data_IF_718026036207
#
_entry.id   IF_718026036207
#
_cell.length_a   1.000
_cell.length_b   1.000
_cell.length_c   1.000
_cell.angle_alpha   90.00
_cell.angle_beta   90.00
_cell.angle_gamma   90.00
#
_symmetry.space_group_name_H-M   'P 1'
#
loop_
_entity.id
_entity.type
_entity.pdbx_description
1 polymer ?
#
# COMPACT_ATOMS: atom_id res chain seq x y z
N UNK A 1 13.31 -12.18 0.79
CA UNK A 1 13.03 -11.23 2.03
C UNK A 1 11.96 -9.99 1.26
N UNK A 2 11.01 -9.85 2.36
CA UNK A 2 9.85 -9.03 1.86
C UNK A 2 10.77 -7.32 2.40
N UNK A 3 10.74 -6.35 1.97
CA UNK A 3 11.05 -5.00 3.17
C UNK A 3 9.83 -3.97 3.21
N UNK A 4 9.93 -3.92 4.57
CA UNK A 4 8.65 -2.68 5.05
C UNK A 4 9.34 -1.39 5.11
N UNK A 5 8.84 -1.07 4.64
CA UNK A 5 9.01 0.72 4.33
C UNK A 5 9.04 1.33 6.04
N UNK A 6 9.39 2.16 6.45
CA UNK A 6 9.49 2.83 7.98
C UNK A 6 9.07 4.11 7.57
N UNK A 7 8.57 4.53 9.06
CA UNK A 7 8.01 6.03 8.68
C UNK A 7 8.23 7.00 8.09
N UNK A 8 9.72 7.05 8.33
CA UNK A 8 10.41 8.20 7.57
C UNK A 8 10.46 7.71 6.19
N UNK A 9 10.78 6.61 5.62
CA UNK A 9 10.56 6.31 4.08
C UNK A 9 9.35 6.69 3.47
N UNK A 10 8.41 6.23 4.12
CA UNK A 10 7.08 6.45 3.76
C UNK A 10 6.35 7.99 3.41
N UNK A 11 7.04 8.43 4.37
CA UNK A 11 6.83 10.37 4.56
C UNK A 11 7.82 10.79 3.81
N UNK A 12 8.93 10.22 2.71
CA UNK A 12 9.56 10.93 1.83
C UNK A 12 9.26 10.22 0.29
N UNK A 13 8.69 9.05 0.64
CA UNK A 13 8.12 8.86 -1.08
C UNK A 13 6.35 9.55 -1.08
N UNK A 14 6.02 9.75 0.17
CA UNK A 14 4.84 10.68 -0.28
C UNK A 14 5.15 11.93 -0.43
N UNK A 15 6.34 12.78 0.04
CA UNK A 15 6.74 14.03 -0.63
C UNK A 15 6.99 14.25 -1.91
N UNK A 16 7.70 13.17 -2.36
CA UNK A 16 8.48 12.89 -3.64
C UNK A 16 7.26 12.46 -4.78
N UNK A 17 6.40 12.27 -4.49
CA UNK A 17 5.25 11.92 -5.04
C UNK A 17 3.97 13.29 -5.94
N UNK A 18 4.54 14.34 -4.69
CA UNK A 18 3.98 15.87 -5.09
C UNK A 18 4.49 16.10 -6.51
N UNK A 19 5.87 16.18 -6.12
CA UNK A 19 7.05 16.41 -7.65
C UNK A 19 7.70 15.32 -7.84
N UNK A 20 6.77 14.19 -8.65
CA UNK A 20 7.06 13.22 -9.67
C UNK A 20 8.07 13.70 -10.58
N UNK A 21 8.06 14.83 -11.23
CA UNK A 21 8.20 14.91 -12.90
C UNK A 21 10.48 15.38 -12.55
N UNK A 22 10.37 16.48 -11.28
CA UNK A 22 11.65 16.38 -11.25
C UNK A 22 12.69 16.33 -10.21
N UNK A 23 13.89 15.88 -10.25
CA UNK A 23 14.93 15.40 -9.21
C UNK A 23 15.38 16.49 -8.30
N UNK A 24 14.74 15.85 -6.77
CA UNK A 24 14.74 17.04 -5.96
C UNK A 24 15.86 16.95 -5.14
N UNK A 25 16.71 17.76 -4.76
CA UNK A 25 17.78 18.05 -3.92
C UNK A 25 17.80 17.52 -2.50
N UNK A 26 18.61 16.90 -1.54
CA UNK A 26 18.56 16.73 -0.51
C UNK A 26 18.67 17.74 0.64
N UNK A 27 18.50 19.31 0.24
CA UNK A 27 18.21 20.16 0.80
C UNK A 27 16.48 20.65 0.76
N UNK A 28 16.22 19.85 0.24
CA UNK A 28 14.36 20.26 -0.17
C UNK A 28 13.68 18.70 0.30
N UNK A 29 14.44 18.10 0.75
CA UNK A 29 13.62 16.78 1.69
C UNK A 29 13.01 17.02 2.94
N UNK A 30 11.86 16.24 3.10
CA UNK A 30 11.65 16.94 4.74
C UNK A 30 12.60 16.18 5.58
N UNK A 31 12.70 16.81 6.42
CA UNK A 31 13.40 16.74 8.12
C UNK A 31 13.41 15.23 8.19
N UNK A 32 14.77 14.59 7.87
CA UNK A 32 14.41 13.36 8.62
C UNK A 32 15.05 12.60 7.39
N UNK A 33 15.01 12.67 5.84
CA UNK A 33 15.71 11.70 5.33
C UNK A 33 16.95 11.85 4.91
N UNK A 34 17.74 11.23 5.43
CA UNK A 34 19.27 11.25 5.82
C UNK A 34 20.21 10.84 4.79
N UNK A 35 20.97 10.85 4.03
CA UNK A 35 21.64 10.16 3.25
C UNK A 35 21.65 8.45 3.65
N UNK A 36 21.49 7.56 4.43
CA UNK A 36 21.26 6.77 4.95
C UNK A 36 20.07 5.73 4.18
N UNK A 37 18.97 6.99 4.74
CA UNK A 37 17.45 6.39 4.02
C UNK A 37 17.58 6.23 2.50
N UNK A 38 18.23 7.63 1.64
CA UNK A 38 18.41 7.77 0.27
C UNK A 38 18.93 7.02 -0.42
N UNK A 39 19.99 6.30 0.36
CA UNK A 39 20.97 5.47 -0.18
C UNK A 39 20.36 3.90 -0.31
N UNK A 40 19.03 3.48 1.23
CA UNK A 40 18.84 2.55 0.67
C UNK A 40 17.28 2.46 -0.10
N UNK A 41 16.31 3.52 0.00
CA UNK A 41 15.77 3.55 -0.82
C UNK A 41 16.39 3.25 -2.39
N UNK A 42 17.36 3.95 -2.98
CA UNK A 42 17.98 3.87 -4.01
C UNK A 42 18.26 2.68 -4.21
N UNK A 43 19.11 2.00 -3.09
CA UNK A 43 19.65 0.38 -3.22
C UNK A 43 18.61 -0.50 -4.02
N UNK A 44 17.05 -0.58 -3.34
CA UNK A 44 16.17 -0.97 -3.58
C UNK A 44 15.62 -0.21 -4.93
N UNK A 45 15.84 0.30 -5.68
CA UNK A 45 15.33 0.72 -6.79
C UNK A 45 13.79 1.76 -7.24
N UNK A 46 13.58 2.01 -5.25
CA UNK A 46 12.61 2.67 -5.45
C UNK A 46 12.83 4.22 -5.85
N UNK A 47 13.99 4.76 -5.85
CA UNK A 47 14.48 5.62 -6.16
C UNK A 47 15.59 5.89 -7.22
N UNK A 48 15.08 7.14 -8.38
CA UNK A 48 16.09 7.53 -9.19
C UNK A 48 17.21 8.43 -9.11
N UNK A 49 17.87 8.18 -9.40
CA UNK A 49 19.26 9.45 -8.71
C UNK A 49 19.16 9.88 -10.28
N UNK A 50 19.55 11.30 -10.34
CA UNK A 50 19.70 12.37 -11.34
C UNK A 50 20.07 13.87 -10.93
N UNK A 51 20.75 14.65 -12.09
CA UNK A 51 21.06 16.01 -12.02
C UNK A 51 19.64 16.44 -11.61
N UNK A 52 20.22 17.19 -10.24
CA UNK A 52 19.06 18.22 -9.91
C UNK A 52 19.30 19.62 -10.73
N UNK A 53 18.74 20.66 -10.15
CA UNK A 53 18.28 21.90 -10.92
C UNK A 53 19.95 23.13 -11.11
N UNK A 54 20.71 22.13 -9.85
CA UNK A 54 22.04 23.44 -9.61
C UNK A 54 23.13 22.47 -9.92
N UNK A 55 22.91 21.23 -10.82
CA UNK A 55 24.35 20.03 -10.73
C UNK A 55 24.33 19.18 -9.83
N UNK A 56 23.73 19.20 -8.50
CA UNK A 56 23.48 18.01 -7.18
C UNK A 56 22.86 17.22 -7.60
N UNK A 57 23.43 16.03 -7.00
CA UNK A 57 22.57 15.11 -6.91
C UNK A 57 21.27 15.03 -6.54
N UNK A 58 20.27 15.17 -7.32
CA UNK A 58 18.60 14.68 -6.90
C UNK A 58 18.55 13.58 -7.09
N UNK A 59 16.63 13.71 -6.07
CA UNK A 59 16.15 12.12 -6.24
C UNK A 59 14.80 12.25 -6.58
N UNK A 60 13.88 11.02 -7.58
CA UNK A 60 13.16 11.27 -7.84
C UNK A 60 12.23 9.51 -7.51
N UNK A 61 10.93 9.83 -7.65
CA UNK A 61 10.65 8.53 -6.96
C UNK A 61 10.51 7.67 -8.53
N UNK A 62 10.91 6.49 -8.43
CA UNK A 62 11.03 5.46 -9.47
C UNK A 62 9.78 4.58 -9.60
N UNK A 63 9.44 4.10 -11.05
CA UNK A 63 8.00 3.58 -11.42
C UNK A 63 8.01 2.21 -9.98
N UNK A 64 8.97 1.49 -9.95
CA UNK A 64 9.17 0.70 -8.67
C UNK A 64 8.75 1.30 -7.01
N UNK A 65 9.33 2.57 -7.04
CA UNK A 65 8.59 3.03 -5.80
C UNK A 65 7.25 3.55 -5.74
N UNK A 66 6.16 3.90 -7.37
CA UNK A 66 4.81 3.75 -7.16
C UNK A 66 4.52 2.59 -6.99
N UNK A 67 5.16 1.44 -7.48
CA UNK A 67 4.42 0.00 -7.19
C UNK A 67 4.43 0.12 -5.80
N UNK A 68 5.46 0.50 -4.96
CA UNK A 68 5.66 0.23 -3.48
C UNK A 68 4.82 0.75 -2.87
N UNK A 69 4.28 1.88 -2.74
CA UNK A 69 3.30 2.44 -2.88
C UNK A 69 1.48 2.15 -2.60
N UNK A 70 1.70 2.17 -4.47
CA UNK A 70 0.18 1.94 -4.83
C UNK A 70 0.01 0.21 -4.83
N UNK A 71 0.89 -0.32 -5.96
CA UNK A 71 0.18 -1.88 -6.10
C UNK A 71 0.60 -1.56 -7.74
N UNK A 72 0.44 -0.21 -8.38
CA UNK A 72 0.71 -0.20 -9.59
C UNK A 72 1.82 1.37 -9.95
N UNK A 73 2.05 0.81 -11.12
CA UNK A 73 2.90 2.33 -11.69
C UNK A 73 2.27 3.85 -11.88
N UNK A 74 3.14 4.95 -12.33
CA UNK A 74 2.49 5.90 -12.19
C UNK A 74 1.04 5.73 -13.61
N UNK A 75 1.96 5.33 -14.55
CA UNK A 75 1.04 5.19 -15.88
C UNK A 75 -0.29 4.74 -15.90
N UNK A 76 -0.25 3.49 -14.85
CA UNK A 76 -1.39 2.25 -15.21
C UNK A 76 -2.35 3.24 -14.05
N UNK A 77 -1.88 4.23 -12.92
CA UNK A 77 -2.82 4.28 -12.31
C UNK A 77 -3.40 5.79 -13.10
N UNK A 78 -2.67 6.54 -14.33
CA UNK A 78 -2.97 7.82 -15.09
C UNK A 78 -4.32 7.37 -15.72
N UNK A 79 -3.61 5.82 -16.47
CA UNK A 79 -5.01 5.09 -17.36
C UNK A 79 -5.93 4.83 -16.97
N UNK A 80 -6.00 4.72 -15.74
CA UNK A 80 -7.71 4.02 -15.22
C UNK A 80 -8.69 5.07 -15.22
N UNK A 81 -9.80 5.01 -15.43
CA UNK A 81 -11.02 6.38 -15.34
C UNK A 81 -11.67 5.83 -13.39
N UNK A 82 -11.22 4.78 -13.07
CA UNK A 82 -11.41 4.78 -11.60
C UNK A 82 -10.51 5.23 -11.10
N UNK A 83 -10.69 6.14 -9.78
CA UNK A 83 -10.39 7.10 -8.75
C UNK A 83 -10.28 5.98 -7.63
N UNK A 84 -9.03 4.72 -7.68
CA UNK A 84 -8.07 4.17 -6.73
C UNK A 84 -7.84 4.70 -6.00
N UNK A 85 -8.56 5.06 -4.73
CA UNK A 85 -7.67 5.18 -4.03
C UNK A 85 -6.88 3.98 -3.47
N UNK A 86 -5.37 4.14 -3.88
CA UNK A 86 -4.87 2.93 -3.80
C UNK A 86 -4.60 2.55 -2.24
N UNK A 87 -4.49 1.02 -2.13
CA UNK A 87 -3.99 0.33 -1.17
C UNK A 87 -2.26 0.71 -0.53
N UNK A 88 -2.01 1.65 0.46
CA UNK A 88 -0.88 1.90 0.42
C UNK A 88 -0.28 1.00 0.78
N UNK A 89 0.49 0.42 0.14
CA UNK A 89 1.48 -1.06 0.22
C UNK A 89 2.46 -1.17 1.25
N UNK A 90 3.44 -0.45 1.29
CA UNK A 90 4.22 -0.10 2.34
C UNK A 90 5.27 -0.97 2.15
N UNK A 91 5.57 -1.95 0.74
CA UNK A 91 6.65 -3.55 1.13
C UNK A 91 7.01 -3.49 0.12
N UNK A 92 8.39 -3.48 -0.40
CA UNK A 92 9.06 -3.83 -1.07
C UNK A 92 9.43 -5.54 -1.04
N UNK A 93 9.12 -6.08 -2.09
CA UNK A 93 8.34 -6.30 -3.45
C UNK A 93 7.22 -6.44 -3.13
N UNK A 94 6.36 -5.92 -4.18
CA UNK A 94 4.54 -6.05 -3.30
C UNK A 94 4.16 -7.42 -3.18
N UNK A 95 3.99 -7.88 -1.98
CA UNK A 95 3.74 -9.24 -1.90
C UNK A 95 2.20 -9.59 -2.61
N UNK A 96 2.59 -10.59 -3.67
CA UNK A 96 1.22 -11.45 -4.53
C UNK A 96 -0.49 -11.12 -3.49
N UNK A 97 -0.14 -11.33 -2.21
CA UNK A 97 -1.92 -11.23 -1.23
C UNK A 97 -2.38 -9.63 -1.37
N UNK A 98 -1.39 -8.55 -1.45
CA UNK A 98 -1.93 -7.17 -1.64
C UNK A 98 -2.20 -6.78 -3.27
N UNK A 99 -1.64 -7.38 -3.93
CA UNK A 99 -2.50 -7.01 -5.17
C UNK A 99 -3.67 -7.59 -5.89
N UNK A 100 -3.83 -8.98 -5.27
CA UNK A 100 -5.14 -9.33 -5.46
C UNK A 100 -6.37 -8.88 -4.61
N UNK A 101 -5.77 -7.97 -3.52
CA UNK A 101 -7.48 -7.56 -2.98
C UNK A 101 -8.02 -6.17 -3.99
N UNK A 102 -7.14 -5.77 -5.13
CA UNK A 102 -7.89 -4.84 -5.93
C UNK A 102 -8.68 -5.75 -7.08
N UNK A 103 -8.80 -6.74 -6.97
CA UNK A 103 -9.58 -7.33 -8.52
C UNK A 103 -10.61 -8.03 -8.03
N UNK A 104 -11.27 -7.66 -6.44
CA UNK A 104 -12.92 -8.29 -5.92
C UNK A 104 -13.59 -6.87 -6.50
N UNK A 105 -14.03 -6.77 -6.93
CA UNK A 105 -15.57 -5.89 -7.16
C UNK A 105 -16.29 -5.99 -6.25
N UNK A 106 -16.77 -4.86 -5.35
CA UNK A 106 -17.74 -4.66 -3.84
C UNK A 106 -18.99 -5.47 -4.24
N UNK A 107 -19.03 -6.60 -4.91
CA UNK A 107 -20.29 -6.95 -4.61
C UNK A 107 -20.69 -7.22 -3.27
N UNK A 108 -21.41 -6.24 -2.89
CA UNK A 108 -22.80 -6.43 -2.00
C UNK A 108 -22.58 -7.44 -0.92
N UNK A 109 -22.32 -6.58 0.19
CA UNK A 109 -23.33 -7.43 1.60
C UNK A 109 -23.54 -6.58 2.59
N UNK A 110 -24.95 -5.53 2.32
CA UNK A 110 -25.89 -5.20 3.07
C UNK A 110 -26.35 -5.89 3.72
N UNK A 111 -26.12 -5.69 5.12
CA UNK A 111 -27.29 -6.49 6.08
C UNK A 111 -28.31 -7.71 6.07
N UNK A 112 -28.39 -8.26 7.07
CA UNK A 112 -29.05 -8.04 8.20
C UNK A 112 -28.58 -9.19 8.95
N UNK A 113 -28.48 -9.10 10.39
CA UNK A 113 -28.38 -9.51 11.96
C UNK A 113 -29.12 -11.19 12.09
N UNK A 114 -28.77 -11.54 13.09
CA UNK A 114 -29.04 -13.27 13.01
C UNK A 114 -30.41 -13.64 13.82
N UNK A 115 -30.79 -14.81 13.52
CA UNK A 115 -31.40 -15.82 13.98
C UNK A 115 -31.22 -17.07 14.44
N UNK A 116 -30.29 -17.54 14.77
CA UNK A 116 -30.41 -19.38 15.07
C UNK A 116 -31.71 -19.90 15.65
N UNK A 117 -32.73 -19.65 15.60
CA UNK A 117 -33.67 -20.44 16.01
C UNK A 117 -33.96 -21.48 15.38
N UNK A 118 -33.83 -22.89 15.10
CA UNK A 118 -34.13 -24.15 15.16
C UNK A 118 -33.05 -25.18 15.30
N UNK A 119 -33.61 -25.86 16.01
CA UNK A 119 -33.56 -27.39 16.33
C UNK A 119 -32.37 -27.69 17.42
N UNK A 120 -32.38 -28.79 17.98
CA UNK A 120 -33.26 -30.12 17.85
C UNK A 120 -34.16 -30.45 18.92
N UNK A 121 -34.80 -31.04 18.38
CA UNK A 121 -36.41 -31.78 19.30
C UNK A 121 -35.32 -33.22 19.96
N UNK A 122 -35.00 -33.46 21.31
CA UNK A 122 -34.47 -34.71 21.72
C UNK A 122 -33.97 -34.47 23.12
N UNK A 123 -34.58 -34.55 24.04
CA UNK A 123 -34.58 -34.94 25.74
C UNK A 123 -35.98 -35.40 26.00
N UNK A 124 -36.67 -36.29 26.25
CA UNK A 124 -36.31 -37.74 27.09
C UNK A 124 -36.62 -37.07 28.48
N UNK A 125 -38.17 -37.43 29.08
CA UNK A 125 -38.28 -38.00 30.00
C UNK A 125 -39.40 -37.49 30.43
N UNK A 126 -40.42 -38.15 30.89
CA UNK A 126 -40.80 -38.34 32.34
C UNK A 126 -41.90 -39.62 32.29
N UNK A 127 -41.34 -40.26 32.81
CA UNK A 127 -42.68 -41.71 32.54
C UNK A 127 -43.93 -41.32 33.81
N UNK A 128 -45.38 -41.56 33.38
CA UNK A 128 -46.07 -41.43 34.62
C UNK A 128 -46.24 -43.20 34.87
N UNK A 129 -46.53 -43.47 36.38
CA UNK A 129 -46.92 -44.30 37.07
C UNK A 129 -48.49 -44.73 36.69
N UNK A 130 -48.48 -46.25 36.12
CA UNK A 130 -49.61 -46.74 36.84
C UNK A 130 -49.15 -48.09 37.09
#
# INVERSE_FOLDING_TARGET
MTYILGNRERKLLEYLQIDHTTFQIPGQLPKGAGAGTLGKLTSEGLLETGAGRFGDTGYRLSNDGWRCMYGKTHDEMMAGDDQHYPLKVWSWPPTLDVAQASARPKARLTTLKPILSELPPRLAQIKPNR
#
